data_IF_268644284447
#
_entry.id   IF_268644284447
#
_cell.length_a   1.000
_cell.length_b   1.000
_cell.length_c   1.000
_cell.angle_alpha   90.00
_cell.angle_beta   90.00
_cell.angle_gamma   90.00
#
_symmetry.space_group_name_H-M   'P 1'
#
loop_
_entity.id
_entity.type
_entity.pdbx_description
1 polymer ?
#
# COMPACT_ATOMS: atom_id res chain seq x y z
N UNK A 1 12.98 1.47 -14.59
CA UNK A 1 13.88 2.19 -14.26
C UNK A 1 15.13 1.27 -13.85
N UNK A 2 14.50 1.24 -12.73
CA UNK A 2 14.89 -0.17 -11.65
C UNK A 2 15.84 -1.11 -12.72
N UNK A 3 15.10 -1.96 -13.41
CA UNK A 3 16.32 -2.77 -14.69
C UNK A 3 17.43 -2.37 -14.74
N UNK A 4 17.18 -1.36 -15.52
CA UNK A 4 17.78 -0.54 -16.17
C UNK A 4 19.47 -0.22 -15.58
N UNK A 5 18.95 0.47 -14.06
CA UNK A 5 20.22 0.63 -13.38
C UNK A 5 20.55 -0.53 -12.75
N UNK A 6 20.37 -1.41 -12.29
CA UNK A 6 20.59 -2.92 -12.37
C UNK A 6 21.72 -3.81 -13.46
N UNK A 7 21.41 -3.73 -14.57
CA UNK A 7 22.26 -4.16 -15.97
C UNK A 7 22.72 -3.27 -15.78
N UNK A 8 22.72 -1.68 -15.80
CA UNK A 8 24.55 -0.95 -15.89
C UNK A 8 25.43 -0.99 -14.73
N UNK A 9 24.98 -2.04 -13.67
CA UNK A 9 26.25 -2.10 -12.40
C UNK A 9 26.48 -3.48 -12.71
N UNK A 10 26.10 -4.39 -14.20
CA UNK A 10 26.49 -5.79 -14.26
C UNK A 10 25.83 -6.69 -13.69
N UNK A 11 24.82 -6.76 -13.27
CA UNK A 11 23.55 -7.60 -12.27
C UNK A 11 22.29 -7.85 -13.74
N UNK A 12 22.12 -8.89 -13.11
CA UNK A 12 20.85 -9.45 -13.71
C UNK A 12 19.43 -9.61 -13.16
N UNK A 13 18.54 -8.93 -13.64
CA UNK A 13 17.10 -8.93 -12.25
C UNK A 13 16.29 -10.51 -12.77
N UNK A 14 16.10 -11.38 -12.36
CA UNK A 14 15.25 -12.62 -12.42
C UNK A 14 14.33 -12.67 -11.42
N UNK A 15 13.02 -12.02 -12.47
CA UNK A 15 12.18 -12.13 -11.21
C UNK A 15 11.73 -13.60 -11.34
N UNK A 16 11.25 -13.70 -10.08
CA UNK A 16 10.45 -15.05 -8.98
C UNK A 16 9.23 -15.27 -8.68
N UNK A 17 8.08 -15.57 -9.34
CA UNK A 17 6.93 -15.62 -8.65
C UNK A 17 6.75 -17.06 -8.03
N UNK A 18 5.97 -16.97 -7.03
CA UNK A 18 5.26 -18.07 -6.24
C UNK A 18 4.11 -18.64 -6.95
N UNK A 19 4.03 -19.66 -7.07
CA UNK A 19 3.22 -20.50 -7.95
C UNK A 19 2.14 -20.52 -6.84
N UNK A 20 0.97 -20.35 -7.26
CA UNK A 20 -0.45 -20.77 -6.17
C UNK A 20 -0.52 -22.17 -5.91
N UNK A 21 0.20 -22.63 -6.32
CA UNK A 21 0.29 -24.62 -6.24
C UNK A 21 1.08 -25.04 -4.43
N UNK A 22 1.38 -24.06 -3.72
CA UNK A 22 1.85 -24.43 -2.23
C UNK A 22 3.29 -24.72 -2.70
N UNK A 23 3.98 -24.31 -4.16
CA UNK A 23 5.58 -24.55 -3.71
C UNK A 23 6.09 -23.27 -2.60
N UNK A 24 7.02 -24.03 -1.37
CA UNK A 24 7.31 -22.95 -0.43
C UNK A 24 9.04 -22.21 -1.32
N UNK A 25 8.91 -20.71 -0.83
CA UNK A 25 9.75 -19.93 -1.47
C UNK A 25 11.12 -20.70 -1.35
N UNK A 26 11.20 -21.14 -0.14
CA UNK A 26 12.28 -21.94 -0.01
C UNK A 26 12.89 -22.66 -1.23
N UNK A 27 12.16 -24.08 -1.91
CA UNK A 27 11.85 -25.01 -3.21
C UNK A 27 12.02 -23.81 -4.38
N UNK A 28 11.68 -22.71 -4.79
CA UNK A 28 11.50 -21.65 -5.76
C UNK A 28 12.96 -21.38 -5.68
N UNK A 29 13.54 -21.03 -4.97
CA UNK A 29 14.59 -20.67 -4.26
C UNK A 29 16.23 -21.70 -4.29
N UNK A 30 15.58 -22.81 -4.66
CA UNK A 30 16.69 -23.80 -4.22
C UNK A 30 16.78 -24.12 -5.71
N UNK A 31 15.46 -23.95 -6.39
CA UNK A 31 15.41 -24.44 -7.72
C UNK A 31 16.54 -23.59 -8.74
N UNK A 32 16.55 -22.37 -8.35
CA UNK A 32 17.28 -21.25 -8.95
C UNK A 32 18.58 -21.20 -8.92
N UNK A 33 18.94 -22.01 -7.27
CA UNK A 33 20.01 -21.69 -6.62
C UNK A 33 21.08 -22.97 -7.60
N UNK A 34 20.68 -24.28 -7.54
CA UNK A 34 20.97 -24.96 -8.59
C UNK A 34 22.03 -24.90 -9.41
N UNK A 35 21.39 -24.01 -10.31
CA UNK A 35 22.06 -23.44 -11.95
C UNK A 35 22.67 -21.94 -11.79
N UNK A 36 22.27 -21.22 -10.82
CA UNK A 36 22.66 -19.74 -10.66
C UNK A 36 23.32 -19.05 -9.34
N UNK A 37 24.24 -18.35 -9.39
CA UNK A 37 24.54 -17.49 -8.51
C UNK A 37 23.72 -16.92 -8.45
N UNK A 38 23.50 -16.37 -7.15
CA UNK A 38 22.70 -15.32 -6.51
C UNK A 38 23.88 -14.22 -5.96
N UNK A 39 23.02 -13.15 -6.75
CA UNK A 39 24.32 -12.10 -5.75
C UNK A 39 23.37 -11.25 -4.17
N UNK A 40 21.83 -11.48 -4.73
CA UNK A 40 20.81 -10.91 -3.55
C UNK A 40 19.70 -11.23 -3.71
N UNK A 41 18.29 -10.84 -2.90
CA UNK A 41 17.56 -11.02 -3.31
C UNK A 41 16.61 -9.57 -3.02
N UNK A 42 15.63 -9.24 -3.84
CA UNK A 42 14.93 -8.33 -3.19
C UNK A 42 13.38 -9.08 -2.86
N UNK A 43 12.63 -9.61 -2.20
CA UNK A 43 11.72 -9.62 -1.34
C UNK A 43 10.59 -8.89 -1.23
N UNK A 44 9.33 -8.84 -2.45
CA UNK A 44 8.17 -8.16 -1.71
C UNK A 44 7.54 -8.91 -1.15
N UNK A 45 6.78 -8.88 0.54
CA UNK A 45 5.82 -9.30 1.33
C UNK A 45 4.13 -8.30 0.70
N UNK A 46 3.49 -8.90 0.79
CA UNK A 46 2.17 -8.28 1.11
C UNK A 46 1.27 -9.19 2.27
N UNK A 47 1.67 -10.15 3.59
CA UNK A 47 1.46 -10.37 4.61
C UNK A 47 2.45 -10.62 5.46
N UNK A 48 2.13 -10.21 6.72
CA UNK A 48 3.17 -10.74 7.82
C UNK A 48 3.95 -11.96 8.21
N UNK A 49 3.71 -12.81 7.38
CA UNK A 49 4.04 -14.17 7.45
C UNK A 49 5.25 -14.12 7.22
N UNK A 50 5.89 -14.68 8.56
CA UNK A 50 7.69 -14.79 8.61
C UNK A 50 7.77 -15.66 7.27
N UNK A 51 8.90 -15.43 6.04
CA UNK A 51 9.38 -16.01 5.05
C UNK A 51 10.53 -16.51 5.84
N UNK A 52 10.85 -17.94 5.18
CA UNK A 52 11.90 -19.06 5.58
C UNK A 52 12.72 -18.30 5.84
N UNK A 53 13.28 -16.80 6.28
CA UNK A 53 14.61 -16.50 6.23
C UNK A 53 15.67 -17.19 6.33
N UNK A 54 15.40 -18.15 7.22
CA UNK A 54 16.72 -18.77 8.00
C UNK A 54 17.64 -19.70 6.94
N UNK A 55 17.06 -19.97 5.87
CA UNK A 55 17.32 -20.50 4.69
C UNK A 55 18.40 -19.41 3.76
N UNK A 56 18.29 -18.60 3.12
CA UNK A 56 18.49 -17.46 2.86
C UNK A 56 19.93 -16.95 3.94
N UNK A 57 19.90 -16.66 5.21
CA UNK A 57 20.83 -16.40 5.93
C UNK A 57 21.75 -17.37 5.82
N UNK A 58 21.62 -18.49 6.10
CA UNK A 58 22.64 -19.91 6.09
C UNK A 58 23.21 -19.86 4.96
N UNK A 59 22.84 -18.92 3.75
CA UNK A 59 23.35 -19.40 2.48
C UNK A 59 24.37 -17.95 2.60
N UNK A 60 24.36 -16.94 3.09
CA UNK A 60 25.00 -15.71 2.98
C UNK A 60 24.28 -14.44 2.26
N UNK A 61 23.27 -15.04 1.76
CA UNK A 61 22.92 -14.13 0.78
C UNK A 61 22.10 -12.47 1.01
N UNK A 62 22.22 -11.50 0.57
CA UNK A 62 21.86 -10.16 1.30
C UNK A 62 20.06 -10.34 0.80
N UNK A 63 19.16 -10.06 1.63
CA UNK A 63 17.62 -9.76 1.17
C UNK A 63 17.57 -8.38 1.45
N UNK A 64 16.26 -7.89 0.89
CA UNK A 64 16.12 -6.80 0.98
C UNK A 64 14.59 -6.91 0.87
N UNK A 65 14.09 -6.59 2.03
CA UNK A 65 12.44 -6.88 2.07
C UNK A 65 11.93 -5.41 1.58
N UNK A 66 10.70 -5.51 0.88
CA UNK A 66 9.80 -4.40 0.48
C UNK A 66 8.40 -4.92 0.60
N UNK A 67 8.01 -4.09 1.56
CA UNK A 67 6.73 -4.51 2.05
C UNK A 67 5.57 -3.46 1.29
N UNK A 68 4.42 -4.05 1.13
CA UNK A 68 3.77 -3.20 0.69
C UNK A 68 2.62 -2.68 1.70
N UNK A 69 3.07 -3.04 3.00
CA UNK A 69 2.21 -2.82 4.34
C UNK A 69 2.89 -2.36 5.13
N UNK A 70 2.32 -1.35 6.21
CA UNK A 70 2.81 -1.73 7.54
C UNK A 70 3.39 -2.85 8.33
N UNK A 71 4.66 -3.04 8.51
CA UNK A 71 5.52 -4.09 8.95
C UNK A 71 7.18 -3.91 9.44
N UNK A 72 6.83 -4.82 10.71
CA UNK A 72 8.39 -5.17 11.30
C UNK A 72 9.24 -5.50 10.07
N UNK A 73 10.97 -5.10 10.61
CA UNK A 73 11.45 -6.36 10.03
C UNK A 73 11.80 -7.69 10.98
N UNK A 74 11.54 -8.60 10.24
CA UNK A 74 11.88 -10.30 11.02
C UNK A 74 13.28 -10.49 11.32
N UNK A 75 14.24 -9.58 10.99
CA UNK A 75 15.68 -9.98 11.94
C UNK A 75 16.39 -10.39 11.28
N UNK A 76 16.18 -11.01 9.56
CA UNK A 76 16.97 -11.98 8.65
C UNK A 76 16.64 -11.04 7.61
N UNK A 77 16.09 -10.10 6.85
CA UNK A 77 16.68 -8.97 6.19
C UNK A 77 17.86 -7.64 6.36
N UNK A 78 18.64 -7.79 5.60
CA UNK A 78 19.60 -7.01 5.44
C UNK A 78 19.31 -5.35 5.86
N UNK A 79 18.25 -4.87 4.92
CA UNK A 79 16.69 -3.67 5.10
C UNK A 79 15.51 -4.00 4.71
N UNK A 80 14.91 -2.93 5.36
CA UNK A 80 13.61 -3.21 5.10
C UNK A 80 13.29 -1.27 4.37
N UNK A 81 12.09 -2.15 3.42
CA UNK A 81 11.64 -1.01 2.53
C UNK A 81 10.16 -0.92 2.52
N UNK A 82 9.28 -0.05 2.98
CA UNK A 82 8.48 -0.04 3.42
C UNK A 82 7.42 1.15 3.13
N UNK A 83 5.85 1.04 3.03
CA UNK A 83 4.98 2.05 2.89
C UNK A 83 4.52 2.75 4.26
N UNK A 84 4.05 3.88 4.37
CA UNK A 84 3.36 4.55 5.29
C UNK A 84 1.90 4.28 4.66
N UNK A 85 0.90 3.46 4.78
CA UNK A 85 0.05 3.59 4.11
C UNK A 85 -1.67 4.61 4.53
N UNK A 86 -0.92 5.00 5.64
CA UNK A 86 -1.65 6.06 6.44
C UNK A 86 -1.61 7.54 6.00
N UNK A 87 -0.45 7.49 5.13
CA UNK A 87 -0.27 9.27 5.52
C UNK A 87 -0.69 9.76 4.01
N UNK A 88 -1.33 9.30 2.71
CA UNK A 88 -2.25 9.77 1.82
C UNK A 88 -3.36 9.92 2.73
N UNK A 89 -3.85 9.06 3.13
CA UNK A 89 -5.38 8.96 3.45
C UNK A 89 -5.76 9.95 4.31
N UNK A 90 -4.73 10.08 5.47
CA UNK A 90 -4.23 11.27 6.50
C UNK A 90 -4.73 13.26 5.72
N UNK A 91 -3.39 12.98 4.32
CA UNK A 91 -3.98 14.25 3.87
C UNK A 91 -5.24 14.17 3.20
N UNK A 92 -5.58 13.58 2.69
CA UNK A 92 -6.77 13.77 1.82
C UNK A 92 -7.98 13.88 2.93
N UNK A 93 -7.97 12.94 3.91
CA UNK A 93 -9.12 13.55 5.39
C UNK A 93 -9.20 14.79 5.93
N UNK A 94 -7.66 15.22 6.26
CA UNK A 94 -7.65 16.37 7.08
C UNK A 94 -8.09 17.92 5.99
N UNK A 95 -7.96 17.44 5.09
CA UNK A 95 -8.09 18.60 3.62
C UNK A 95 -9.78 18.47 2.89
N UNK A 96 -10.42 17.48 3.59
CA UNK A 96 -11.68 17.40 2.83
C UNK A 96 -13.01 18.11 3.76
N UNK A 97 -13.92 18.43 2.46
CA UNK A 97 -14.57 19.22 3.33
C UNK A 97 -15.79 18.84 4.22
N UNK A 98 -15.32 17.60 4.66
CA UNK A 98 -16.75 17.05 5.60
C UNK A 98 -15.96 16.70 6.73
N UNK A 99 -14.53 16.89 7.22
CA UNK A 99 -13.44 17.64 8.21
C UNK A 99 -13.65 18.54 8.82
N UNK A 100 -13.73 19.03 9.83
CA UNK A 100 -14.14 20.55 10.74
C UNK A 100 -12.56 20.68 10.64
N UNK A 101 -12.01 21.59 10.11
CA UNK A 101 -10.19 21.92 10.54
C UNK A 101 -9.97 22.38 11.51
N UNK A 102 -10.77 22.83 12.36
CA UNK A 102 -10.49 23.51 14.19
C UNK A 102 -10.18 21.95 14.71
N UNK A 103 -11.62 20.87 15.10
CA UNK A 103 -11.66 19.76 15.68
C UNK A 103 -11.23 19.03 14.89
N UNK A 104 -11.18 18.62 13.64
CA UNK A 104 -10.71 17.24 13.49
C UNK A 104 -11.28 15.98 13.07
N UNK A 105 -12.73 16.69 13.05
CA UNK A 105 -14.28 16.03 13.63
C UNK A 105 -15.12 15.77 12.22
N UNK A 106 -15.07 14.58 11.81
CA UNK A 106 -16.21 14.81 10.57
C UNK A 106 -17.44 14.54 10.96
N UNK A 107 -18.10 15.17 9.65
CA UNK A 107 -19.55 15.14 9.47
C UNK A 107 -20.37 13.65 8.82
N UNK A 108 -21.15 13.48 9.02
CA UNK A 108 -22.40 12.31 8.55
C UNK A 108 -21.78 11.31 9.19
N UNK A 109 -21.87 9.92 8.27
CA UNK A 109 -21.26 8.89 8.84
C UNK A 109 -20.06 8.57 7.44
N UNK A 110 -18.69 7.47 7.85
CA UNK A 110 -18.26 6.76 7.17
C UNK A 110 -18.29 5.91 7.37
N UNK A 111 -17.86 4.95 5.86
CA UNK A 111 -17.81 3.69 5.68
C UNK A 111 -16.18 3.37 4.95
N UNK A 112 -15.45 2.33 5.19
CA UNK A 112 -14.59 1.63 4.78
C UNK A 112 -14.86 0.80 4.14
N UNK A 113 -15.09 0.51 3.03
CA UNK A 113 -15.35 -1.26 2.24
C UNK A 113 -13.68 -1.73 1.98
N UNK A 114 -13.98 -3.15 2.61
CA UNK A 114 -12.29 -3.93 2.83
C UNK A 114 -12.47 -5.17 2.25
N UNK A 115 -11.65 -5.36 1.19
CA UNK A 115 -11.91 -6.90 0.43
C UNK A 115 -10.91 -7.93 1.81
N UNK A 116 -10.84 -9.07 1.16
CA UNK A 116 -10.20 -10.23 2.06
C UNK A 116 -8.83 -9.53 2.63
N UNK A 117 -8.67 -9.76 3.57
CA UNK A 117 -6.95 -9.31 4.12
C UNK A 117 -6.36 -7.65 4.08
N UNK A 118 -7.59 -6.89 4.09
CA UNK A 118 -7.24 -5.48 3.98
C UNK A 118 -6.35 -5.09 5.31
N UNK A 119 -4.99 -4.65 5.09
CA UNK A 119 -4.79 -3.43 6.51
C UNK A 119 -5.25 -2.74 6.79
N UNK A 120 -5.44 -2.84 7.98
CA UNK A 120 -6.13 -1.32 8.71
C UNK A 120 -5.42 -0.03 8.96
N UNK A 121 -4.15 -0.24 8.73
CA UNK A 121 -3.58 1.17 8.55
C UNK A 121 -4.17 2.32 7.77
N UNK A 122 -5.00 1.62 6.49
CA UNK A 122 -5.50 2.41 5.53
C UNK A 122 -6.36 3.38 6.13
N UNK A 123 -7.50 2.49 6.96
CA UNK A 123 -8.57 3.13 7.53
C UNK A 123 -8.25 4.21 8.58
N UNK A 124 -7.23 3.81 9.81
CA UNK A 124 -7.08 5.02 10.94
C UNK A 124 -6.81 5.98 10.57
N UNK A 125 -6.73 7.14 9.95
CA UNK A 125 -7.36 8.28 9.59
C UNK A 125 -8.67 8.52 9.26
N UNK A 126 -9.40 7.66 8.68
CA UNK A 126 -10.56 7.99 8.51
C UNK A 126 -11.28 7.88 9.88
N UNK A 127 -11.17 6.40 11.04
CA UNK A 127 -11.82 5.89 11.95
C UNK A 127 -11.65 7.11 12.88
N UNK A 128 -10.19 7.65 13.01
CA UNK A 128 -9.74 8.62 14.03
C UNK A 128 -10.82 10.28 13.87
N UNK A 129 -11.24 10.20 12.24
CA UNK A 129 -11.71 11.70 12.27
C UNK A 129 -13.02 11.46 12.86
N UNK A 130 -13.80 10.15 12.24
CA UNK A 130 -15.25 9.96 12.13
C UNK A 130 -15.90 8.81 13.13
N UNK A 131 -14.80 8.72 14.31
CA UNK A 131 -15.12 7.91 15.49
C UNK A 131 -15.90 7.31 15.70
N UNK A 132 -17.50 7.30 16.34
CA UNK A 132 -18.05 6.48 16.61
C UNK A 132 -19.25 6.07 15.50
N UNK A 133 -19.09 7.34 14.30
CA UNK A 133 -19.43 7.60 12.74
C UNK A 133 -18.70 7.07 12.06
N UNK A 134 -18.00 5.91 12.34
CA UNK A 134 -16.81 5.29 11.42
C UNK A 134 -17.74 3.58 11.75
N UNK A 135 -17.99 3.61 10.10
CA UNK A 135 -17.87 1.63 10.17
C UNK A 135 -16.67 0.87 9.12
N UNK A 136 -16.16 -0.08 9.84
CA UNK A 136 -15.63 -0.93 8.76
C UNK A 136 -16.09 -2.08 8.64
N UNK A 137 -16.49 -2.54 7.19
CA UNK A 137 -17.10 -3.45 6.48
C UNK A 137 -16.55 -3.96 5.13
N UNK A 138 -16.51 -5.75 5.85
CA UNK A 138 -15.54 -6.41 5.31
C UNK A 138 -16.70 -6.88 3.90
N UNK A 139 -15.66 -6.66 2.46
CA UNK A 139 -16.85 -7.84 1.77
C UNK A 139 -15.60 -9.50 1.68
N UNK A 140 -16.04 -9.81 1.44
CA UNK A 140 -15.52 -11.18 0.30
C UNK A 140 -14.42 -11.35 -0.73
N UNK A 141 -14.71 -10.69 -1.31
CA UNK A 141 -13.35 -10.49 -2.66
C UNK A 141 -13.12 -8.74 -3.05
N UNK A 142 -12.65 -8.67 -4.08
CA UNK A 142 -12.50 -7.30 -4.41
C UNK A 142 -13.14 -6.75 -5.84
N UNK A 143 -14.25 -7.57 -5.90
CA UNK A 143 -14.85 -7.86 -7.40
C UNK A 143 -15.82 -6.13 -7.31
N UNK A 144 -16.10 -5.37 -7.87
CA UNK A 144 -17.04 -3.93 -8.08
C UNK A 144 -18.38 -4.43 -7.77
N UNK A 145 -19.13 -5.47 -8.79
CA UNK A 145 -20.03 -6.02 -8.40
C UNK A 145 -20.26 -6.35 -6.60
N UNK A 146 -19.39 -6.74 -5.65
CA UNK A 146 -19.84 -6.87 -4.58
C UNK A 146 -19.55 -5.63 -3.97
N UNK A 147 -18.88 -4.81 -4.08
CA UNK A 147 -18.80 -3.30 -3.37
C UNK A 147 -20.51 -2.89 -3.82
N UNK A 148 -20.85 -3.03 -5.01
CA UNK A 148 -22.11 -2.39 -5.86
C UNK A 148 -22.89 -2.50 -4.88
N UNK A 149 -23.28 -4.05 -4.53
CA UNK A 149 -24.55 -4.80 -3.93
C UNK A 149 -24.04 -4.20 -1.91
N UNK A 150 -22.94 -4.51 -1.60
CA UNK A 150 -22.61 -3.98 -0.38
C UNK A 150 -23.19 -2.21 -0.13
N UNK A 151 -22.44 -1.34 -0.93
CA UNK A 151 -23.34 -0.28 -1.54
C UNK A 151 -24.40 0.34 -1.08
N UNK A 152 -24.82 -0.30 -1.93
CA UNK A 152 -26.49 -0.31 -2.27
C UNK A 152 -27.20 -0.19 -1.08
N UNK A 153 -26.79 -1.08 -0.40
CA UNK A 153 -27.53 -1.81 1.15
C UNK A 153 -27.35 -1.12 2.33
N UNK A 154 -25.77 -0.06 2.37
CA UNK A 154 -25.73 0.29 3.32
C UNK A 154 -26.17 1.66 2.94
N UNK A 155 -25.94 2.47 1.56
CA UNK A 155 -26.90 3.89 1.99
C UNK A 155 -28.33 3.63 2.08
N UNK A 156 -28.77 2.37 1.86
CA UNK A 156 -30.19 2.14 1.70
C UNK A 156 -31.20 2.00 3.17
N UNK A 157 -29.61 1.56 4.16
CA UNK A 157 -29.90 1.57 5.48
C UNK A 157 -29.31 2.81 6.49
N UNK A 158 -28.58 3.68 5.82
CA UNK A 158 -27.75 4.61 6.05
C UNK A 158 -27.81 6.05 5.45
N UNK A 159 -28.80 6.10 5.70
CA UNK A 159 -28.81 7.85 4.65
C UNK A 159 -28.07 9.36 5.16
N UNK A 160 -27.35 8.85 6.40
CA UNK A 160 -26.21 9.53 7.01
C UNK A 160 -24.93 9.65 6.19
N UNK A 161 -24.56 8.30 5.71
CA UNK A 161 -23.07 7.64 5.24
C UNK A 161 -22.82 9.20 4.09
N UNK A 162 -21.70 9.97 4.18
CA UNK A 162 -20.95 11.01 3.43
C UNK A 162 -19.80 10.53 2.99
N UNK A 163 -19.27 9.66 3.58
CA UNK A 163 -17.68 8.99 2.63
C UNK A 163 -17.89 7.44 3.13
N UNK A 164 -17.58 7.54 1.61
CA UNK A 164 -17.51 5.32 1.33
C UNK A 164 -15.66 5.66 1.04
N UNK A 165 -15.03 5.04 1.80
CA UNK A 165 -13.66 4.74 1.22
C UNK A 165 -13.63 3.25 0.73
N UNK A 166 -12.93 2.90 -0.23
CA UNK A 166 -12.63 1.75 -0.74
C UNK A 166 -10.68 1.50 -0.72
N UNK A 167 -11.00 0.03 0.04
CA UNK A 167 -9.52 -0.46 0.03
C UNK A 167 -8.35 -0.33 -0.96
N UNK A 168 -9.53 -0.78 -1.91
CA UNK A 168 -8.54 -0.72 -3.76
C UNK A 168 -9.54 -0.10 -4.64
N UNK A 169 -9.07 0.61 -5.57
CA UNK A 169 -9.38 0.95 -6.45
C UNK A 169 -10.19 0.53 -7.47
N UNK A 170 -10.27 -0.58 -7.23
CA UNK A 170 -10.95 -2.06 -8.45
C UNK A 170 -12.82 -2.14 -7.81
N UNK A 171 -12.50 -1.66 -6.43
CA UNK A 171 -14.41 -1.47 -5.97
C UNK A 171 -14.75 -0.06 -6.12
N UNK A 172 -13.87 0.80 -6.46
CA UNK A 172 -15.05 2.03 -7.07
C UNK A 172 -15.93 2.17 -7.86
N UNK A 173 -15.33 1.41 -8.85
CA UNK A 173 -16.81 1.58 -10.34
C UNK A 173 -18.20 0.67 -9.68
N UNK A 174 -18.23 0.11 -8.86
CA UNK A 174 -19.08 -0.42 -7.97
C UNK A 174 -20.00 0.16 -6.69
N UNK A 175 -19.40 0.96 -6.14
CA UNK A 175 -19.48 2.32 -5.36
C UNK A 175 -20.42 3.51 -6.10
N UNK A 176 -19.71 3.83 -7.22
CA UNK A 176 -19.92 4.78 -7.82
C UNK A 176 -21.83 4.75 -8.92
N UNK A 177 -21.70 3.50 -9.31
CA UNK A 177 -22.81 3.15 -9.96
C UNK A 177 -24.02 2.74 -8.75
N UNK A 178 -23.71 2.21 -6.95
CA UNK A 178 -24.82 2.28 -5.94
C UNK A 178 -25.08 3.64 -6.03
N UNK A 179 -23.89 4.72 -6.40
CA UNK A 179 -24.67 6.09 -6.06
C UNK A 179 -25.73 7.07 -7.15
N UNK A 180 -25.28 6.68 -8.56
CA UNK A 180 -25.87 6.72 -9.11
C UNK A 180 -27.27 6.38 -9.03
N UNK A 181 -27.31 5.01 -9.14
CA UNK A 181 -28.76 4.20 -9.15
C UNK A 181 -29.68 4.79 -7.86
N UNK A 182 -28.63 5.48 -6.70
CA UNK A 182 -29.66 6.45 -5.59
C UNK A 182 -29.79 7.30 -5.93
N UNK A 183 -29.65 7.96 -7.50
CA UNK A 183 -29.42 9.52 -7.44
C UNK A 183 -28.65 10.09 -6.54
N UNK A 184 -27.73 9.83 -6.14
CA UNK A 184 -26.58 10.55 -5.06
C UNK A 184 -25.89 11.55 -6.29
N UNK A 185 -25.30 12.63 -5.83
CA UNK A 185 -24.57 13.47 -6.77
C UNK A 185 -23.31 13.03 -5.83
N UNK A 186 -21.95 12.55 -6.66
CA UNK A 186 -20.55 12.62 -6.24
C UNK A 186 -19.52 13.73 -6.44
N UNK A 187 -19.26 14.92 -5.54
CA UNK A 187 -19.19 14.80 -4.27
C UNK A 187 -20.31 15.27 -3.33
N UNK A 188 -20.76 15.88 -3.84
CA UNK A 188 -22.14 16.59 -3.15
C UNK A 188 -22.88 16.05 -2.00
N UNK A 189 -23.50 15.15 -2.31
CA UNK A 189 -24.06 13.98 -1.53
C UNK A 189 -23.65 13.02 -0.64
N UNK A 190 -22.55 12.37 -1.38
CA UNK A 190 -21.51 11.40 -0.90
C UNK A 190 -19.88 11.51 -1.66
N UNK A 191 -19.02 11.37 -0.80
CA UNK A 191 -17.67 11.55 -0.99
C UNK A 191 -17.45 10.09 -1.60
N UNK A 192 -16.70 9.67 -2.58
CA UNK A 192 -15.96 8.64 -2.37
C UNK A 192 -14.35 8.94 -2.45
N UNK A 193 -13.46 8.12 -1.82
CA UNK A 193 -12.31 7.59 -1.30
C UNK A 193 -11.97 6.27 -1.85
N UNK A 194 -10.53 5.95 -3.22
CA UNK A 194 -10.21 5.48 -3.44
C UNK A 194 -8.51 4.63 -2.85
N UNK A 195 -7.77 3.78 -2.79
CA UNK A 195 -6.58 3.71 -2.46
C UNK A 195 -5.63 2.41 -3.66
N UNK A 196 -4.94 2.86 -4.32
CA UNK A 196 -3.43 2.14 -5.25
C UNK A 196 -3.17 3.12 -6.13
N UNK A 197 -4.19 4.10 -6.79
CA UNK A 197 -4.09 4.68 -7.76
C UNK A 197 -3.24 3.42 -9.17
N UNK A 198 -3.16 2.63 -9.20
CA UNK A 198 -2.75 1.96 -10.09
C UNK A 198 -3.18 1.59 -11.64
N UNK A 199 -4.46 1.41 -11.69
CA UNK A 199 -5.14 1.83 -12.86
C UNK A 199 -5.43 3.68 -13.33
N UNK A 200 -4.46 4.41 -13.43
CA UNK A 200 -4.05 5.95 -13.55
C UNK A 200 -5.38 6.21 -14.72
N UNK A 201 -6.10 5.58 -15.57
CA UNK A 201 -6.86 5.81 -16.51
C UNK A 201 -8.74 5.55 -16.07
N UNK A 202 -8.64 4.59 -15.19
CA UNK A 202 -9.57 4.35 -14.50
C UNK A 202 -10.01 5.01 -13.70
N UNK A 203 -9.26 5.34 -12.64
CA UNK A 203 -9.85 6.12 -12.08
C UNK A 203 -10.15 7.58 -11.98
N UNK A 204 -9.21 7.86 -13.07
CA UNK A 204 -8.72 9.51 -13.96
C UNK A 204 -10.35 9.69 -14.59
N UNK A 205 -11.22 8.38 -15.45
CA UNK A 205 -12.42 8.64 -16.14
C UNK A 205 -13.37 8.41 -15.12
N UNK A 206 -13.93 7.89 -14.10
CA UNK A 206 -14.24 8.06 -12.57
C UNK A 206 -14.33 9.19 -12.31
N UNK A 207 -13.24 10.00 -11.98
CA UNK A 207 -12.61 11.36 -11.40
C UNK A 207 -12.55 10.78 -9.67
N UNK A 208 -11.68 9.49 -9.55
CA UNK A 208 -11.84 9.03 -8.41
C UNK A 208 -10.82 10.01 -7.92
N UNK A 209 -10.91 10.44 -6.39
CA UNK A 209 -9.44 11.12 -5.73
C UNK A 209 -8.92 9.75 -5.12
N UNK A 210 -7.72 9.29 -5.27
CA UNK A 210 -7.55 8.36 -4.37
C UNK A 210 -5.96 8.26 -3.42
N UNK A 211 -5.32 7.50 -3.47
CA UNK A 211 -4.12 7.54 -2.55
C UNK A 211 -3.11 6.59 -3.52
N UNK A 212 -2.62 7.17 -3.79
CA UNK A 212 -1.22 6.73 -4.56
C UNK A 212 -0.33 6.01 -4.04
N UNK A 213 0.25 4.79 -4.49
CA UNK A 213 1.39 3.80 -3.59
C UNK A 213 2.53 4.23 -4.91
N UNK A 214 3.87 4.68 -4.22
CA UNK A 214 5.30 5.35 -4.36
C UNK A 214 6.01 3.61 -5.05
N UNK A 215 5.27 2.52 -5.88
CA UNK A 215 5.67 1.22 -6.43
C UNK A 215 7.25 1.76 -7.21
N UNK A 216 7.25 2.73 -7.73
CA UNK A 216 8.22 3.16 -8.51
C UNK A 216 9.70 3.90 -7.54
N UNK A 217 9.13 4.26 -6.44
CA UNK A 217 10.13 4.95 -5.03
C UNK A 217 10.60 3.77 -4.15
N UNK A 218 9.56 3.15 -4.15
CA UNK A 218 9.80 2.00 -3.38
C UNK A 218 10.63 0.52 -4.14
N UNK A 219 10.89 0.39 -5.20
CA UNK A 219 11.34 -0.36 -6.37
C UNK A 219 12.79 0.00 -6.23
N UNK A 220 12.69 1.79 -6.52
CA UNK A 220 14.30 2.15 -6.49
C UNK A 220 14.94 2.07 -5.71
N UNK A 221 14.48 2.26 -4.24
CA UNK A 221 15.08 2.14 -2.87
C UNK A 221 15.45 0.68 -2.92
N UNK A 222 15.01 -0.29 -3.25
CA UNK A 222 14.97 -1.87 -2.90
C UNK A 222 16.13 -2.03 -3.73
N UNK A 223 16.29 -1.78 -5.08
CA UNK A 223 17.65 -1.75 -5.84
C UNK A 223 18.32 -0.85 -5.52
N UNK A 224 18.31 0.05 -4.92
CA UNK A 224 19.17 0.59 -4.64
C UNK A 224 20.31 -0.11 -3.35
N UNK A 225 19.46 -0.54 -2.28
CA UNK A 225 20.15 -0.66 -0.81
C UNK A 225 20.44 -2.28 -1.05
N UNK A 226 19.94 -3.06 -2.07
CA UNK A 226 20.73 -4.45 -2.58
C UNK A 226 21.94 -4.18 -2.66
N UNK A 227 22.01 -3.34 -4.09
CA UNK A 227 22.99 -3.25 -4.58
C UNK A 227 24.30 -2.82 -3.21
N UNK A 228 24.15 -1.80 -2.64
CA UNK A 228 24.76 -1.09 -1.82
C UNK A 228 25.63 -2.28 -0.96
N UNK A 229 24.54 -3.50 0.05
CA UNK A 229 24.61 -4.78 0.42
C UNK A 229 25.61 -5.49 -0.73
N UNK A 230 25.54 -6.10 -1.67
CA UNK A 230 26.36 -6.69 -2.28
C UNK A 230 27.53 -5.88 -2.69
N UNK A 231 27.98 -4.88 -2.89
CA UNK A 231 28.90 -4.06 -2.93
C UNK A 231 30.01 -3.68 -1.72
N UNK A 232 29.24 -4.07 -0.35
CA UNK A 232 29.81 -4.18 0.65
C UNK A 232 29.19 -2.86 1.36
N UNK A 233 28.39 -1.78 1.15
CA UNK A 233 28.29 -0.69 1.28
C UNK A 233 26.79 -0.87 2.27
N UNK A 234 26.43 0.06 3.36
CA UNK A 234 25.52 0.29 4.40
C UNK A 234 24.37 0.56 3.45
N UNK A 235 23.13 -0.70 3.67
CA UNK A 235 22.19 -0.22 2.81
C UNK A 235 21.76 1.02 2.80
N UNK A 236 21.06 1.48 2.15
CA UNK A 236 20.87 2.94 2.31
C UNK A 236 19.23 3.19 1.13
N UNK A 237 18.19 4.09 1.39
CA UNK A 237 17.13 4.94 0.93
C UNK A 237 18.01 6.17 0.04
N UNK A 238 19.17 6.32 0.51
CA UNK A 238 19.82 7.99 0.03
C UNK A 238 19.84 8.16 -2.23
N UNK A 239 19.41 7.11 -2.41
CA UNK A 239 19.20 7.64 -4.29
C UNK A 239 17.62 7.42 -4.17
N UNK A 240 16.57 7.95 -3.35
CA UNK A 240 15.70 8.82 -3.52
C UNK A 240 15.52 9.83 -3.96
N UNK A 241 14.81 11.02 -4.20
CA UNK A 241 14.71 12.23 -4.57
C UNK A 241 14.52 13.16 -2.75
N UNK A 242 15.27 14.11 -2.88
CA UNK A 242 15.19 14.52 -1.76
C UNK A 242 13.95 15.11 -1.29
N UNK A 243 12.81 15.15 -2.43
CA UNK A 243 11.23 15.10 -2.69
C UNK A 243 10.54 14.58 -2.06
N UNK A 244 10.63 12.95 -1.96
CA UNK A 244 10.24 12.23 -1.14
C UNK A 244 10.80 12.56 0.50
N UNK A 245 9.75 12.37 1.64
CA UNK A 245 9.94 12.71 2.64
C UNK A 245 10.06 11.52 3.38
N UNK A 246 10.83 10.56 2.95
CA UNK A 246 11.16 8.97 3.66
C UNK A 246 11.91 9.54 4.86
N UNK A 247 11.49 8.59 5.90
CA UNK A 247 11.96 8.53 6.72
C UNK A 247 12.83 7.30 7.22
N UNK A 248 13.86 7.33 7.62
CA UNK A 248 14.94 6.40 8.17
C UNK A 248 15.14 6.14 9.44
N UNK A 249 14.79 4.73 9.72
CA UNK A 249 14.95 4.50 11.10
C UNK A 249 15.97 3.17 11.12
N UNK A 250 16.24 2.81 12.74
CA UNK A 250 16.93 1.49 12.81
C UNK A 250 16.31 1.14 13.59
N UNK A 251 15.67 -0.28 13.51
CA UNK A 251 14.62 -1.02 14.07
C UNK A 251 15.31 -2.16 14.70
N UNK A 252 15.54 -2.31 15.79
CA UNK A 252 15.80 -3.63 16.46
C UNK A 252 15.34 -4.90 16.31
N UNK A 253 15.92 -6.05 15.71
CA UNK A 253 15.22 -7.03 15.48
C UNK A 253 16.01 -8.18 15.20
N UNK A 254 15.40 -9.06 16.79
CA UNK A 254 16.55 -10.11 17.23
C UNK A 254 17.49 -9.87 17.74
N UNK A 255 18.62 -10.19 16.88
CA UNK A 255 20.35 -9.57 17.64
C UNK A 255 20.64 -8.50 16.83
N UNK A 256 20.18 -8.06 15.10
CA UNK A 256 20.51 -7.27 14.27
C UNK A 256 19.73 -6.08 14.54
N UNK A 257 20.54 -4.49 14.32
CA UNK A 257 20.10 -3.60 13.95
C UNK A 257 19.49 -3.45 12.75
N UNK A 258 18.50 -3.46 11.97
CA UNK A 258 17.83 -3.40 10.55
C UNK A 258 17.39 -2.15 10.08
N UNK A 259 18.14 -1.41 9.03
CA UNK A 259 17.60 -0.05 8.37
C UNK A 259 16.09 -0.40 8.27
N UNK A 260 15.72 0.62 8.28
CA UNK A 260 13.84 0.67 8.00
C UNK A 260 14.02 1.97 7.06
N UNK A 261 13.52 1.83 6.19
CA UNK A 261 13.38 3.29 5.33
C UNK A 261 11.60 2.92 5.22
N UNK A 262 10.75 4.24 5.38
CA UNK A 262 9.52 4.68 5.61
C UNK A 262 9.14 5.34 4.22
N UNK A 263 8.26 5.03 3.38
CA UNK A 263 8.03 5.87 2.42
C UNK A 263 6.59 5.86 2.22
N UNK A 264 6.27 7.31 2.40
CA UNK A 264 4.57 7.87 2.50
C UNK A 264 3.89 8.11 1.17
N UNK A 265 3.06 7.07 1.05
CA UNK A 265 1.64 7.45 0.20
C UNK A 265 1.31 8.64 -0.13
N UNK A 266 0.84 8.86 -0.80
CA UNK A 266 0.31 10.52 -1.49
C UNK A 266 -0.86 10.68 -1.84
N UNK A 267 -1.57 11.46 -1.85
CA UNK A 267 -3.15 12.04 -2.09
C UNK A 267 -3.03 11.88 -3.90
N UNK A 268 -3.77 11.63 -4.64
CA UNK A 268 -4.19 11.97 -5.78
C UNK A 268 -6.06 12.57 -5.83
N UNK A 269 -5.55 14.21 -6.16
CA UNK A 269 -6.98 14.49 -5.77
C UNK A 269 -7.46 14.70 -7.23
N UNK A 270 -8.67 14.82 -7.41
CA UNK A 270 -9.98 14.34 -8.46
C UNK A 270 -10.88 14.86 -7.70
N UNK A 271 -12.51 14.56 -8.23
CA UNK A 271 -13.65 15.26 -8.12
C UNK A 271 -14.35 14.38 -6.91
N UNK A 272 -14.16 13.00 -6.21
CA UNK A 272 -14.83 12.27 -6.08
C UNK A 272 -14.92 12.57 -4.08
N UNK A 273 -13.85 13.48 -4.20
CA UNK A 273 -14.18 14.13 -2.18
C UNK A 273 -13.90 15.55 -2.77
N UNK A 274 -15.26 15.91 -2.04
CA UNK A 274 -15.66 17.53 -1.58
C UNK A 274 -14.10 17.63 -0.60
N UNK A 275 -13.64 18.96 -1.35
CA UNK A 275 -11.93 19.57 -0.74
C UNK A 275 -12.41 20.49 -0.34
N UNK A 276 -11.77 20.94 0.52
CA UNK A 276 -12.13 22.26 1.31
C UNK A 276 -11.30 23.35 0.72
N UNK A 277 -11.74 24.88 0.22
CA UNK A 277 -11.36 26.01 -0.34
C UNK A 277 -10.42 26.39 0.23
#
# INVERSE_FOLDING_TARGET
TAMIDIQRRGYLLLPLFQAGDGASDAEVIRGVLGDTQLAGIIRETTSAEAFTSRLLTNLGIPVVAMSMIEADPTGSESSLIRIDEGAGVHDIISSCALVDPNTGIGSGRAVFLAGPNTNHARQHPIARAFGTNFTFYSLPDWEPATAYQATLRLLTENPDISLIAVADDSQAPGVFQAAADLDLSVPADLSILGFGNQDHRSAEALGLTTVDWPLTDMTSAAVASIINVIEGRPPTASLLPASLAVTEEATQASSQTIPVATIPTRPVWRASVARRR
#
